data_IF_308614675068
#
_entry.id   IF_308614675068
#
_cell.length_a   1.000
_cell.length_b   1.000
_cell.length_c   1.000
_cell.angle_alpha   90.00
_cell.angle_beta   90.00
_cell.angle_gamma   90.00
#
_symmetry.space_group_name_H-M   'P 1'
#
loop_
_entity.id
_entity.type
_entity.pdbx_description
1 polymer ?
#
# COMPACT_ATOMS: atom_id res chain seq x y z
N UNK A 1 -4.32 17.87 11.39
CA UNK A 1 -5.41 18.15 9.75
C UNK A 1 -4.59 17.03 9.06
N UNK A 2 -5.77 15.87 8.68
CA UNK A 2 -5.09 14.52 8.07
C UNK A 2 -4.54 15.69 5.88
N UNK A 3 -2.95 15.28 5.65
CA UNK A 3 -3.02 15.50 4.57
C UNK A 3 -3.04 14.70 3.78
N UNK A 4 -4.52 14.90 2.84
CA UNK A 4 -5.10 14.33 1.69
C UNK A 4 -3.83 14.05 0.75
N UNK A 5 -2.91 15.48 0.10
CA UNK A 5 -2.21 15.88 -0.82
C UNK A 5 -1.05 14.37 -0.80
N UNK A 6 -0.97 13.84 0.18
CA UNK A 6 0.16 12.86 0.05
C UNK A 6 -0.41 11.55 0.06
N UNK A 7 -1.52 11.08 0.02
CA UNK A 7 -2.24 10.36 -0.35
C UNK A 7 -2.33 9.57 -1.46
N UNK A 8 -1.83 8.31 -2.08
CA UNK A 8 -1.93 7.21 -2.96
C UNK A 8 -3.48 7.06 -3.30
N UNK A 9 -3.85 6.81 -4.52
CA UNK A 9 -5.19 6.13 -4.76
C UNK A 9 -6.26 5.08 -3.90
N UNK A 10 -5.04 4.29 -3.64
CA UNK A 10 -5.49 3.32 -1.94
C UNK A 10 -5.94 3.67 -1.13
N UNK A 11 -4.60 4.73 -0.50
CA UNK A 11 -5.03 5.79 1.15
C UNK A 11 -6.87 6.14 0.89
N UNK A 12 -6.77 6.92 -0.64
CA UNK A 12 -8.24 6.93 -0.83
C UNK A 12 -8.97 6.27 -0.54
N UNK A 13 -9.04 5.26 -1.07
CA UNK A 13 -9.85 4.11 -1.17
C UNK A 13 -10.01 3.43 0.04
N UNK A 14 -9.43 3.85 1.07
CA UNK A 14 -9.53 2.86 2.39
C UNK A 14 -9.85 3.89 3.16
N UNK A 15 -9.97 5.50 3.05
CA UNK A 15 -10.14 6.23 4.16
C UNK A 15 -11.66 6.29 4.27
N UNK A 16 -12.01 6.63 5.26
CA UNK A 16 -13.80 6.13 5.52
C UNK A 16 -14.51 7.74 5.33
N UNK A 17 -14.01 9.00 5.62
CA UNK A 17 -14.87 9.59 4.77
C UNK A 17 -14.84 9.65 3.07
N UNK A 18 -14.11 9.27 2.97
CA UNK A 18 -13.83 9.12 1.22
C UNK A 18 -14.88 8.22 0.85
N UNK A 19 -14.87 6.85 1.42
CA UNK A 19 -15.76 5.68 1.02
C UNK A 19 -17.23 6.12 1.18
N UNK A 20 -17.81 6.31 2.14
CA UNK A 20 -18.72 7.32 2.72
C UNK A 20 -19.36 8.73 1.89
N UNK A 21 -18.22 9.32 1.42
CA UNK A 21 -18.96 10.20 0.29
C UNK A 21 -19.21 9.68 -0.63
N UNK A 22 -18.44 9.01 -1.42
CA UNK A 22 -18.54 8.08 -2.64
C UNK A 22 -19.77 7.18 -2.59
N UNK A 23 -20.00 6.86 -1.75
CA UNK A 23 -21.14 5.86 -1.45
C UNK A 23 -22.43 6.25 -1.14
N UNK A 24 -22.65 7.78 -0.49
CA UNK A 24 -23.76 8.44 0.05
C UNK A 24 -23.35 9.67 -0.16
N UNK A 25 -23.86 10.04 -2.00
CA UNK A 25 -23.70 11.59 -2.37
C UNK A 25 -24.47 12.72 -2.09
N UNK A 26 -25.59 12.40 -1.32
CA UNK A 26 -26.46 12.39 -0.77
C UNK A 26 -26.21 13.87 0.91
N UNK A 27 -24.98 13.25 0.95
CA UNK A 27 -24.16 13.81 2.48
C UNK A 27 -23.80 15.46 1.87
N UNK A 28 -24.50 16.25 2.00
CA UNK A 28 -24.14 17.44 1.62
C UNK A 28 -22.79 17.95 2.17
N UNK A 29 -22.56 17.63 3.73
CA UNK A 29 -21.11 18.22 4.37
C UNK A 29 -19.99 17.37 3.82
N UNK A 30 -20.05 16.49 3.53
CA UNK A 30 -18.69 15.54 2.60
C UNK A 30 -18.49 16.09 1.61
N UNK A 31 -20.18 16.24 0.56
CA UNK A 31 -19.89 16.66 -1.03
C UNK A 31 -19.22 17.95 -0.74
N UNK A 32 -19.66 18.75 0.43
CA UNK A 32 -18.99 20.76 -0.19
C UNK A 32 -17.50 20.20 0.02
N UNK A 33 -17.30 19.33 1.77
CA UNK A 33 -15.99 19.47 1.92
C UNK A 33 -15.17 19.08 0.73
N UNK A 34 -15.38 17.70 0.07
CA UNK A 34 -14.34 17.05 -1.21
C UNK A 34 -14.42 17.91 -2.33
N UNK A 35 -15.82 18.56 -3.08
CA UNK A 35 -15.39 19.40 -3.95
C UNK A 35 -14.49 20.71 -3.91
N UNK A 36 -14.60 21.29 -2.19
CA UNK A 36 -13.32 22.56 -2.05
C UNK A 36 -12.22 21.83 -2.31
N UNK A 37 -12.07 20.53 -1.59
CA UNK A 37 -10.83 20.23 -1.70
C UNK A 37 -9.67 19.66 -2.68
N UNK A 38 -10.85 18.96 -4.24
CA UNK A 38 -10.78 18.80 -5.16
C UNK A 38 -10.21 20.18 -6.02
N UNK A 39 -11.32 21.52 -5.82
CA UNK A 39 -10.92 22.46 -6.33
C UNK A 39 -9.46 23.47 -6.20
N UNK A 40 -9.31 23.12 -4.88
CA UNK A 40 -8.01 23.40 -4.77
C UNK A 40 -6.23 22.41 -4.95
N UNK A 41 -7.31 21.27 -5.42
CA UNK A 41 -5.99 20.31 -5.63
C UNK A 41 -6.27 19.51 -7.21
N UNK A 42 -6.43 20.30 -7.94
CA UNK A 42 -6.77 19.52 -9.64
C UNK A 42 -5.99 18.55 -10.01
N UNK A 43 -4.57 18.76 -9.52
CA UNK A 43 -3.67 17.72 -9.91
C UNK A 43 -3.93 16.12 -9.32
N UNK A 44 -4.92 16.27 -8.07
CA UNK A 44 -5.44 14.42 -7.54
C UNK A 44 -6.54 14.70 -8.46
N UNK A 45 -7.21 15.16 -9.19
CA UNK A 45 -8.33 14.42 -10.07
C UNK A 45 -8.77 13.34 -10.11
N UNK A 46 -7.55 12.24 -11.22
CA UNK A 46 -7.33 11.83 -11.64
C UNK A 46 -7.17 10.46 -10.91
N UNK A 47 -6.25 10.28 -9.75
CA UNK A 47 -6.23 9.50 -8.89
C UNK A 47 -7.75 9.59 -7.61
N UNK A 48 -8.33 10.37 -7.63
CA UNK A 48 -9.53 10.75 -6.52
C UNK A 48 -10.44 9.78 -7.71
N UNK A 49 -10.23 9.94 -9.10
CA UNK A 49 -10.87 9.24 -10.13
C UNK A 49 -11.10 7.59 -9.97
N UNK A 50 -9.82 7.06 -9.90
CA UNK A 50 -9.25 6.06 -9.96
C UNK A 50 -9.87 5.29 -8.53
N UNK A 51 -9.64 5.99 -7.36
CA UNK A 51 -10.39 5.82 -5.99
C UNK A 51 -11.51 5.61 -5.84
N UNK A 52 -12.67 6.38 -6.37
CA UNK A 52 -14.00 6.59 -6.93
C UNK A 52 -14.26 4.84 -7.32
N UNK A 53 -13.81 5.02 -8.65
CA UNK A 53 -14.04 3.54 -9.02
C UNK A 53 -13.64 2.47 -8.67
N UNK A 54 -12.73 2.18 -7.41
CA UNK A 54 -11.85 1.30 -6.65
C UNK A 54 -13.33 0.96 -5.40
N UNK A 55 -13.52 1.90 -4.93
CA UNK A 55 -14.72 2.23 -3.63
C UNK A 55 -16.15 1.57 -4.23
N UNK A 56 -16.32 1.89 -5.86
CA UNK A 56 -17.14 1.85 -6.36
C UNK A 56 -17.60 -0.43 -6.70
N UNK A 57 -16.36 -0.49 -7.10
CA UNK A 57 -16.57 -1.97 -7.21
C UNK A 57 -16.09 -3.15 -6.41
N UNK A 58 -15.93 -2.51 -5.02
CA UNK A 58 -16.08 -3.12 -3.94
C UNK A 58 -17.28 -2.42 -3.26
N UNK A 59 -17.65 -1.75 -3.37
CA UNK A 59 -19.22 -1.23 -2.93
C UNK A 59 -20.48 -2.08 -3.93
N UNK A 60 -20.31 -2.84 -4.57
CA UNK A 60 -20.84 -3.44 -5.74
C UNK A 60 -20.85 -4.84 -5.48
N UNK A 61 -19.68 -5.46 -5.44
CA UNK A 61 -19.44 -6.27 -4.67
C UNK A 61 -19.97 -6.90 -3.12
N UNK A 62 -19.99 -5.71 -2.41
CA UNK A 62 -20.79 -5.54 -0.74
C UNK A 62 -22.34 -5.48 -1.19
N UNK A 63 -23.08 -5.01 -2.12
CA UNK A 63 -24.43 -4.74 -2.20
C UNK A 63 -24.96 -5.50 -2.53
N UNK A 64 -24.65 -7.38 -2.66
CA UNK A 64 -24.84 -8.49 -2.29
C UNK A 64 -25.19 -9.08 -0.96
N UNK A 65 -24.59 -8.37 0.62
CA UNK A 65 -24.52 -8.62 1.57
C UNK A 65 -25.36 -7.60 2.43
N UNK A 66 -26.16 -8.46 3.57
CA UNK A 66 -26.56 -6.67 4.02
C UNK A 66 -25.48 -6.62 5.15
N UNK A 67 -25.69 -5.65 6.06
CA UNK A 67 -24.62 -5.59 6.83
C UNK A 67 -24.81 -6.73 7.94
N UNK A 68 -25.52 -7.36 7.97
CA UNK A 68 -26.01 -8.50 9.34
C UNK A 68 -25.22 -9.32 8.57
N UNK A 69 -25.33 -9.67 7.38
CA UNK A 69 -24.69 -11.04 6.70
C UNK A 69 -23.33 -10.71 6.99
N UNK A 70 -22.52 -9.48 6.81
CA UNK A 70 -21.18 -8.97 6.83
C UNK A 70 -20.56 -9.14 8.15
N UNK A 71 -21.88 -8.70 9.34
CA UNK A 71 -21.08 -9.01 10.94
C UNK A 71 -21.11 -10.50 11.10
N UNK A 72 -21.73 -11.56 10.17
CA UNK A 72 -22.15 -12.55 10.64
C UNK A 72 -20.97 -13.64 10.01
N UNK A 73 -20.39 -12.90 8.79
CA UNK A 73 -18.97 -13.21 8.08
C UNK A 73 -17.76 -12.83 9.18
N UNK A 74 -18.01 -11.83 9.56
CA UNK A 74 -16.80 -11.23 10.29
C UNK A 74 -16.74 -12.16 11.81
N UNK A 75 -17.88 -12.54 12.06
CA UNK A 75 -17.50 -13.12 13.63
C UNK A 75 -16.89 -14.54 13.14
N UNK A 76 -17.36 -15.41 12.28
CA UNK A 76 -17.09 -16.68 11.69
C UNK A 76 -15.62 -16.75 11.55
N UNK A 77 -14.94 -15.40 11.01
CA UNK A 77 -13.41 -15.22 10.59
C UNK A 77 -12.97 -14.99 12.40
N UNK A 78 -13.50 -14.18 12.98
CA UNK A 78 -13.13 -14.07 14.38
C UNK A 78 -13.00 -15.25 15.27
N UNK A 79 -13.78 -16.05 15.34
CA UNK A 79 -13.86 -17.56 15.56
C UNK A 79 -13.14 -18.52 15.31
N UNK A 80 -12.61 -18.47 13.57
CA UNK A 80 -11.70 -19.00 13.28
C UNK A 80 -10.19 -18.72 13.36
N UNK A 81 -10.09 -17.06 14.00
CA UNK A 81 -8.58 -17.03 14.05
C UNK A 81 -8.28 -17.32 15.67
N UNK A 82 -9.38 -17.71 16.66
CA UNK A 82 -9.14 -18.32 18.03
C UNK A 82 -8.70 -19.59 17.87
N UNK A 83 -8.99 -20.23 16.66
CA UNK A 83 -9.02 -22.13 16.80
C UNK A 83 -7.19 -22.22 16.03
N UNK A 84 -6.92 -20.84 16.04
CA UNK A 84 -5.31 -21.17 15.50
C UNK A 84 -4.31 -21.65 17.00
N UNK A 85 -3.89 -22.70 17.30
CA UNK A 85 -3.32 -23.37 17.96
C UNK A 85 -2.01 -22.83 18.26
N UNK A 86 -2.03 -21.97 19.45
CA UNK A 86 -1.02 -21.08 20.20
C UNK A 86 0.53 -22.01 19.43
N UNK A 87 1.35 -21.27 18.71
CA UNK A 87 2.27 -21.50 18.29
C UNK A 87 3.47 -22.22 19.29
N UNK A 88 3.46 -22.63 19.57
CA UNK A 88 4.38 -23.47 20.69
C UNK A 88 5.81 -22.51 20.42
N UNK A 89 6.67 -21.26 20.77
CA UNK A 89 7.77 -21.19 20.74
C UNK A 89 8.45 -22.38 20.81
N UNK A 90 8.67 -22.83 19.55
CA UNK A 90 9.97 -23.14 19.13
C UNK A 90 10.95 -22.60 19.06
N UNK A 91 11.64 -22.74 20.06
CA UNK A 91 13.27 -21.93 20.65
C UNK A 91 13.48 -21.61 19.18
N UNK A 92 13.49 -20.64 18.81
CA UNK A 92 14.09 -20.42 17.30
C UNK A 92 15.59 -19.13 17.86
N UNK A 93 16.36 -19.91 17.99
CA UNK A 93 17.59 -18.91 18.14
C UNK A 93 17.44 -18.47 16.59
N UNK A 94 17.45 -17.13 16.69
CA UNK A 94 16.98 -16.29 15.17
C UNK A 94 18.57 -15.75 15.17
N UNK A 95 19.96 -16.63 14.61
CA UNK A 95 20.80 -16.17 14.50
C UNK A 95 20.24 -15.12 13.05
N UNK A 96 21.26 -14.11 12.91
CA UNK A 96 21.27 -12.56 12.09
C UNK A 96 22.01 -12.89 10.72
N UNK A 97 21.00 -13.95 9.92
CA UNK A 97 21.96 -14.01 8.49
C UNK A 97 20.95 -12.79 7.66
N UNK A 98 21.61 -11.42 7.89
CA UNK A 98 21.00 -10.59 7.15
C UNK A 98 21.60 -9.14 6.77
N UNK A 99 23.13 -9.14 7.29
CA UNK A 99 23.73 -7.94 7.42
C UNK A 99 25.36 -8.10 6.28
N UNK A 100 25.65 -9.35 6.20
CA UNK A 100 27.10 -9.58 5.93
C UNK A 100 26.72 -9.61 3.97
N UNK A 101 25.79 -9.65 3.60
CA UNK A 101 25.65 -10.36 2.17
C UNK A 101 25.50 -8.74 1.59
N UNK A 102 24.92 -7.43 1.43
CA UNK A 102 24.61 -6.46 1.21
C UNK A 102 26.28 -5.78 0.63
N UNK A 103 27.28 -5.76 1.74
CA UNK A 103 28.37 -4.69 1.70
C UNK A 103 29.53 -5.74 0.41
N UNK A 104 29.36 -6.91 0.27
CA UNK A 104 30.45 -7.54 -0.78
C UNK A 104 30.19 -6.90 -2.04
N UNK A 105 28.69 -6.56 -2.60
CA UNK A 105 28.02 -6.05 -3.87
C UNK A 105 29.01 -4.74 -4.64
N UNK A 106 28.94 -3.78 -3.96
CA UNK A 106 29.97 -2.83 -4.12
C UNK A 106 31.66 -2.76 -4.12
N UNK A 107 32.25 -3.47 -4.08
CA UNK A 107 33.74 -3.74 -4.19
C UNK A 107 34.18 -4.61 -5.42
N UNK A 108 33.29 -4.85 -6.25
CA UNK A 108 33.82 -5.50 -7.89
C UNK A 108 33.43 -4.68 -8.32
N UNK A 109 33.04 -3.82 -8.36
CA UNK A 109 32.82 -2.43 -9.65
C UNK A 109 34.15 -1.78 -9.90
N UNK A 110 34.95 -1.36 -8.93
CA UNK A 110 36.01 -0.67 -8.38
C UNK A 110 37.31 -1.85 -9.29
N UNK A 111 37.22 -3.00 -8.83
CA UNK A 111 38.32 -3.79 -9.54
C UNK A 111 38.05 -4.02 -10.99
N UNK A 112 37.06 -4.13 -11.26
CA UNK A 112 36.83 -4.29 -12.93
C UNK A 112 36.97 -3.09 -13.63
N UNK A 113 36.63 -2.15 -12.84
CA UNK A 113 37.07 -0.55 -13.83
C UNK A 113 38.67 -0.63 -14.09
N UNK A 114 39.51 -0.97 -12.99
CA UNK A 114 41.20 -1.09 -13.22
C UNK A 114 41.78 -1.59 -14.06
N UNK A 115 40.98 -2.84 -13.75
CA UNK A 115 41.88 -4.25 -14.58
C UNK A 115 41.48 -3.40 -16.08
N UNK A 116 40.36 -2.76 -16.55
CA UNK A 116 39.96 -2.64 -18.43
C UNK A 116 41.03 -1.15 -18.77
N UNK A 117 41.09 -0.39 -17.59
CA UNK A 117 42.30 0.35 -17.75
C UNK A 117 44.10 0.07 -17.69
N UNK A 118 44.36 -0.68 -17.13
CA UNK A 118 45.43 -1.40 -16.92
C UNK A 118 45.75 -1.97 -18.68
N UNK A 119 44.79 -2.63 -18.96
CA UNK A 119 44.67 -3.36 -20.28
C UNK A 119 44.77 -2.88 -21.66
N UNK A 120 44.30 -1.30 -21.53
CA UNK A 120 43.96 -0.57 -22.71
C UNK A 120 45.33 -0.20 -22.76
N UNK A 121 46.28 0.33 -21.40
CA UNK A 121 47.51 1.00 -21.77
C UNK A 121 48.46 -0.10 -22.18
N UNK A 122 48.46 -1.28 -21.80
CA UNK A 122 49.35 -2.25 -22.55
C UNK A 122 48.80 -2.57 -24.16
N UNK A 123 48.11 -2.27 -24.15
CA UNK A 123 47.63 -2.06 -25.76
C UNK A 123 48.09 -1.17 -26.72
N UNK A 124 48.77 -0.10 -26.00
CA UNK A 124 49.48 0.95 -26.68
C UNK A 124 50.47 1.82 -26.50
N UNK A 125 51.43 0.83 -25.76
CA UNK A 125 53.09 0.76 -25.83
C UNK A 125 53.33 -0.88 -26.39
#
# INVERSE_FOLDING_TARGET
>A
MKNFAQYTVEDFAAEPLFIRWVQQPDDVELSNFWQVWLSNHPYKSDEIAEARTLVGQFSDTYMGMTSQEMRTLWKRVLESVHTIPEIDPLDQEVKPIASAFYLTRWLVALFVGLALVGWILWKIY
#
